data_IF_115403479515
#
_entry.id   IF_115403479515
#
_cell.length_a   1.000
_cell.length_b   1.000
_cell.length_c   1.000
_cell.angle_alpha   90.00
_cell.angle_beta   90.00
_cell.angle_gamma   90.00
#
_symmetry.space_group_name_H-M   'P 1'
#
loop_
_entity.id
_entity.type
_entity.pdbx_description
1 polymer ?
#
# COMPACT_ATOMS: atom_id res chain seq x y z
N UNK A 1 45.90 11.57 15.83
CA UNK A 1 45.61 10.29 15.99
C UNK A 1 47.43 9.52 16.01
N UNK A 2 48.60 10.45 15.59
CA UNK A 2 49.74 9.81 16.32
C UNK A 2 50.15 9.79 17.36
N UNK A 3 49.63 11.01 18.01
CA UNK A 3 50.73 10.91 19.33
C UNK A 3 49.52 11.26 20.26
N UNK A 4 49.43 10.16 21.27
CA UNK A 4 48.35 9.54 22.33
C UNK A 4 48.30 11.03 23.25
N UNK A 5 49.22 11.36 23.87
CA UNK A 5 49.04 12.78 24.29
C UNK A 5 48.18 14.13 23.35
N UNK A 6 47.94 14.16 22.29
CA UNK A 6 47.75 15.11 21.66
C UNK A 6 46.04 14.81 21.77
N UNK A 7 45.94 13.41 21.67
CA UNK A 7 44.35 12.93 21.54
C UNK A 7 43.55 13.31 22.68
N UNK A 8 44.13 13.35 24.27
CA UNK A 8 43.60 13.11 25.28
C UNK A 8 43.81 14.48 25.39
N UNK A 9 44.26 15.75 25.23
CA UNK A 9 44.40 17.23 25.00
C UNK A 9 43.35 17.57 24.20
N UNK A 10 42.88 17.08 22.94
CA UNK A 10 41.89 17.53 22.00
C UNK A 10 40.51 16.91 22.76
N UNK A 11 40.16 15.96 23.57
CA UNK A 11 39.03 15.23 23.92
C UNK A 11 38.62 16.04 25.12
N UNK A 12 39.40 16.31 26.64
CA UNK A 12 39.42 17.28 27.52
C UNK A 12 39.34 19.44 27.02
N UNK A 13 39.40 19.49 25.59
CA UNK A 13 38.81 20.98 24.94
C UNK A 13 37.57 20.47 24.29
N UNK A 14 37.51 19.79 23.58
CA UNK A 14 35.78 19.32 22.95
C UNK A 14 34.47 18.92 24.35
N UNK A 15 35.31 18.17 25.26
CA UNK A 15 34.37 18.19 26.71
C UNK A 15 34.12 19.85 27.36
N UNK A 16 35.43 19.94 27.28
CA UNK A 16 35.16 21.72 27.92
C UNK A 16 34.39 22.51 27.27
N UNK A 17 34.56 22.49 26.15
CA UNK A 17 33.14 23.41 25.40
C UNK A 17 32.15 22.58 25.00
N UNK A 18 31.83 21.87 25.25
CA UNK A 18 30.02 20.97 26.04
C UNK A 18 30.17 21.48 26.70
N UNK A 19 30.30 21.58 27.84
CA UNK A 19 30.02 21.92 29.50
C UNK A 19 30.32 23.36 29.51
N UNK A 20 30.98 24.44 28.76
CA UNK A 20 30.42 25.96 28.30
C UNK A 20 29.76 26.33 27.39
N UNK A 21 29.01 25.32 26.77
CA UNK A 21 27.95 25.53 25.72
C UNK A 21 28.55 26.22 24.59
N UNK A 22 29.69 26.35 24.15
CA UNK A 22 29.98 26.64 23.35
C UNK A 22 29.40 25.87 22.02
N UNK A 23 29.90 24.25 22.13
CA UNK A 23 29.19 23.67 21.03
C UNK A 23 28.36 22.62 21.42
N UNK A 24 26.93 22.90 21.07
CA UNK A 24 25.51 21.90 21.67
C UNK A 24 26.10 20.56 21.01
N UNK A 25 25.20 20.08 21.65
CA UNK A 25 24.89 18.15 21.57
C UNK A 25 24.96 17.65 19.43
N UNK A 26 24.31 18.39 19.12
CA UNK A 26 24.07 18.38 17.63
C UNK A 26 24.98 19.12 16.82
N UNK A 27 26.06 19.65 16.99
CA UNK A 27 27.27 20.09 16.50
C UNK A 27 28.33 18.93 16.92
N UNK A 28 28.16 18.30 18.02
CA UNK A 28 29.54 17.19 18.74
C UNK A 28 28.60 16.60 17.83
N UNK A 29 27.85 15.12 17.64
CA UNK A 29 26.90 14.46 16.86
C UNK A 29 27.23 14.89 15.29
N UNK A 30 26.94 15.88 14.51
CA UNK A 30 27.43 16.29 13.71
C UNK A 30 28.96 16.36 12.99
N UNK A 31 29.70 16.60 13.78
CA UNK A 31 31.36 16.18 13.76
C UNK A 31 31.82 14.98 13.79
N UNK A 32 31.28 13.95 14.77
CA UNK A 32 31.36 12.94 14.81
C UNK A 32 31.10 11.68 13.17
N UNK A 33 29.59 12.08 13.32
CA UNK A 33 29.20 11.76 12.10
C UNK A 33 29.94 12.18 10.27
N UNK A 34 30.99 13.39 10.44
CA UNK A 34 31.74 13.83 9.45
C UNK A 34 32.80 12.50 9.62
N UNK A 35 33.42 12.44 10.75
CA UNK A 35 34.59 11.88 10.73
C UNK A 35 34.23 10.34 10.77
N UNK A 36 33.22 9.80 10.80
CA UNK A 36 32.36 8.25 10.28
C UNK A 36 32.38 8.07 9.25
N UNK A 37 32.11 9.08 8.06
CA UNK A 37 31.68 9.14 6.99
C UNK A 37 33.46 9.15 5.71
N UNK A 38 34.64 9.54 6.89
CA UNK A 38 35.84 9.71 6.20
C UNK A 38 36.67 8.73 6.60
N UNK A 39 36.49 7.92 7.62
CA UNK A 39 36.53 7.14 8.72
C UNK A 39 37.84 5.73 7.47
N UNK A 40 37.06 5.51 6.16
CA UNK A 40 37.97 4.50 5.60
C UNK A 40 39.27 5.02 4.41
N UNK A 41 38.45 6.19 3.96
CA UNK A 41 39.83 7.07 3.38
C UNK A 41 40.99 6.93 4.66
N UNK A 42 40.66 7.70 5.84
CA UNK A 42 41.50 7.67 6.84
C UNK A 42 42.36 6.41 7.33
N UNK A 43 41.45 5.52 6.90
CA UNK A 43 41.90 3.78 7.29
C UNK A 43 43.02 3.53 6.41
N UNK A 44 43.07 4.10 5.05
CA UNK A 44 44.30 3.63 4.12
C UNK A 44 45.35 4.34 4.60
N UNK A 45 45.79 5.72 5.81
CA UNK A 45 46.73 6.15 5.86
C UNK A 45 47.36 5.39 7.31
N UNK A 46 46.34 5.31 8.26
CA UNK A 46 45.83 4.73 9.45
C UNK A 46 45.45 3.45 9.32
N UNK A 47 45.86 2.22 9.68
CA UNK A 47 45.35 1.38 10.31
C UNK A 47 44.60 0.97 11.08
N UNK A 48 44.62 1.51 12.12
CA UNK A 48 43.73 1.34 13.19
C UNK A 48 42.65 2.44 13.43
N UNK A 49 42.61 3.55 12.72
CA UNK A 49 41.54 4.87 12.38
C UNK A 49 39.95 4.25 13.22
N UNK A 50 39.83 2.95 12.62
CA UNK A 50 38.65 2.50 12.97
C UNK A 50 38.23 2.28 14.40
N UNK A 51 39.33 1.47 15.17
CA UNK A 51 39.32 0.96 16.53
C UNK A 51 39.86 2.05 17.26
N UNK A 52 40.45 3.27 16.89
CA UNK A 52 40.53 4.52 17.46
C UNK A 52 39.33 4.99 17.77
N UNK A 53 38.64 5.23 16.63
CA UNK A 53 36.95 5.99 16.02
C UNK A 53 36.20 5.29 17.47
N UNK A 54 36.53 3.79 17.14
CA UNK A 54 35.01 3.50 18.32
C UNK A 54 35.79 3.55 19.88
N UNK A 55 37.01 3.61 19.94
CA UNK A 55 37.43 4.44 21.41
C UNK A 55 37.06 5.45 22.12
N UNK A 56 36.80 6.64 20.81
CA UNK A 56 36.78 8.17 21.08
C UNK A 56 35.25 8.10 21.41
N UNK A 57 34.20 7.49 20.58
CA UNK A 57 32.80 7.40 20.41
C UNK A 57 32.56 6.63 22.26
N UNK A 58 33.25 5.56 22.10
CA UNK A 58 33.13 5.34 23.59
C UNK A 58 33.02 5.80 24.83
N UNK A 59 34.35 6.47 24.73
CA UNK A 59 34.72 7.46 25.62
C UNK A 59 33.53 8.83 25.97
N UNK A 60 33.46 9.54 24.97
CA UNK A 60 32.56 10.26 24.77
C UNK A 60 31.12 10.15 25.35
N UNK A 61 30.57 9.10 24.76
CA UNK A 61 29.36 8.53 25.70
C UNK A 61 29.34 8.10 26.72
N UNK A 62 30.58 7.73 27.81
CA UNK A 62 30.51 7.37 29.08
C UNK A 62 30.74 8.70 29.77
N UNK A 63 31.22 9.51 29.26
CA UNK A 63 31.50 11.06 29.45
C UNK A 63 30.20 11.96 29.55
N UNK A 64 29.23 11.42 28.41
CA UNK A 64 27.91 12.06 28.72
C UNK A 64 27.56 12.94 27.36
N UNK A 65 28.46 13.40 26.97
CA UNK A 65 28.72 14.48 26.15
C UNK A 65 28.77 14.16 24.34
N UNK A 66 28.44 12.49 24.08
CA UNK A 66 28.42 12.63 22.78
C UNK A 66 27.03 11.48 23.25
N UNK A 67 25.96 11.35 22.40
CA UNK A 67 24.80 10.24 22.11
C UNK A 67 24.97 9.38 20.91
N UNK A 68 25.54 8.18 21.48
CA UNK A 68 26.28 7.06 20.35
C UNK A 68 24.90 6.70 19.71
N UNK A 69 23.59 6.62 19.90
CA UNK A 69 22.41 6.67 19.21
C UNK A 69 22.44 7.27 17.82
N UNK A 70 22.49 8.34 17.72
CA UNK A 70 22.59 9.46 17.28
C UNK A 70 23.75 9.56 16.08
N UNK A 71 24.56 8.93 16.25
CA UNK A 71 25.54 8.55 15.06
C UNK A 71 25.49 7.45 14.34
N UNK A 72 25.65 8.01 12.66
CA UNK A 72 25.80 6.85 11.72
C UNK A 72 26.67 5.75 12.42
N UNK A 73 25.95 4.13 11.63
CA UNK A 73 26.88 3.62 12.09
C UNK A 73 27.99 2.76 11.60
N UNK A 74 29.27 2.75 12.20
CA UNK A 74 30.92 2.63 12.23
C UNK A 74 30.98 1.51 11.28
N UNK A 75 29.63 0.49 11.20
CA UNK A 75 29.78 -0.11 9.53
C UNK A 75 29.47 0.44 8.27
N UNK A 76 30.63 1.09 8.07
CA UNK A 76 30.77 1.43 6.67
C UNK A 76 30.41 0.67 5.48
N UNK A 77 29.50 -0.49 5.08
CA UNK A 77 29.61 -1.01 4.14
C UNK A 77 29.82 -0.36 2.99
N UNK A 78 30.80 -0.93 1.81
CA UNK A 78 31.74 -0.05 1.18
C UNK A 78 30.57 0.18 0.29
N UNK A 79 30.05 1.11 -0.25
CA UNK A 79 29.49 1.74 -1.27
C UNK A 79 30.06 1.03 -2.44
N UNK A 80 29.40 -0.47 -2.73
CA UNK A 80 29.62 -1.13 -3.90
C UNK A 80 29.44 -0.35 -5.05
N UNK A 81 30.76 -0.38 -5.50
CA UNK A 81 31.05 0.34 -6.71
C UNK A 81 30.30 -0.82 -7.87
N UNK A 82 29.24 -0.48 -7.65
CA UNK A 82 28.11 -1.31 -8.69
C UNK A 82 28.66 -0.05 -10.09
N UNK A 83 29.42 -0.61 -11.11
CA UNK A 83 29.11 -0.21 -12.14
C UNK A 83 27.89 0.77 -12.76
N UNK A 84 28.42 1.66 -13.49
CA UNK A 84 26.97 2.49 -14.15
C UNK A 84 25.54 1.48 -15.00
N UNK A 85 26.43 0.67 -15.68
CA UNK A 85 26.27 0.14 -17.08
C UNK A 85 25.58 -1.14 -16.22
N UNK A 86 26.01 -1.76 -15.10
CA UNK A 86 25.51 -3.20 -14.35
C UNK A 86 23.71 -2.61 -13.45
N UNK A 87 23.90 -1.66 -12.95
CA UNK A 87 22.83 -0.41 -12.28
C UNK A 87 21.88 0.05 -13.56
N UNK A 88 21.98 -0.35 -14.69
CA UNK A 88 21.28 0.34 -15.83
C UNK A 88 20.74 -0.59 -16.08
N UNK A 89 21.37 -2.06 -16.30
CA UNK A 89 20.96 -3.23 -16.65
C UNK A 89 19.94 -4.08 -15.22
N UNK A 90 20.50 -3.72 -14.25
CA UNK A 90 19.55 -3.97 -12.97
C UNK A 90 18.07 -3.66 -12.85
N UNK A 91 18.01 -1.86 -13.29
CA UNK A 91 16.76 -1.09 -13.23
C UNK A 91 16.23 -1.77 -14.56
N UNK A 92 16.20 -2.09 -15.88
CA UNK A 92 15.49 -2.59 -16.65
C UNK A 92 14.84 -4.15 -16.13
N UNK A 93 15.94 -4.53 -15.91
CA UNK A 93 15.40 -6.05 -15.30
C UNK A 93 14.35 -6.29 -14.01
N UNK A 94 14.58 -5.64 -12.88
CA UNK A 94 13.73 -5.21 -11.75
C UNK A 94 12.26 -4.74 -12.07
N UNK A 95 12.37 -4.20 -13.15
CA UNK A 95 11.07 -3.53 -14.04
C UNK A 95 10.01 -4.64 -14.46
N UNK A 96 11.05 -5.19 -15.22
CA UNK A 96 10.22 -6.75 -15.93
C UNK A 96 9.78 -7.50 -15.06
N UNK A 97 10.75 -8.05 -14.09
CA UNK A 97 10.02 -8.66 -12.75
C UNK A 97 8.78 -8.01 -12.03
N UNK A 98 8.96 -6.78 -11.61
CA UNK A 98 7.83 -6.08 -11.00
C UNK A 98 6.97 -6.15 -11.76
N UNK A 99 6.35 -5.72 -13.12
CA UNK A 99 5.61 -5.51 -14.11
C UNK A 99 5.09 -7.27 -14.13
N UNK A 100 5.93 -8.32 -14.43
CA UNK A 100 5.48 -9.50 -14.66
C UNK A 100 4.80 -10.30 -13.19
N UNK A 101 5.54 -9.85 -11.83
CA UNK A 101 4.59 -10.04 -10.63
C UNK A 101 3.08 -9.32 -10.70
N UNK A 102 2.93 -7.68 -10.87
CA UNK A 102 1.62 -7.61 -11.01
C UNK A 102 0.66 -8.43 -11.81
N UNK A 103 1.01 -9.13 -13.13
CA UNK A 103 0.04 -9.82 -13.91
C UNK A 103 -0.16 -11.13 -13.04
N UNK A 104 0.91 -12.10 -12.66
CA UNK A 104 1.05 -13.48 -12.44
C UNK A 104 0.37 -13.37 -10.92
N UNK A 105 1.01 -12.18 -9.89
CA UNK A 105 1.13 -12.73 -8.16
C UNK A 105 2.18 -13.51 -7.69
N UNK A 106 3.00 -14.10 -8.83
CA UNK A 106 3.61 -15.17 -8.64
C UNK A 106 4.79 -14.28 -7.50
N UNK A 107 5.11 -14.65 -6.24
CA UNK A 107 5.46 -14.32 -5.21
C UNK A 107 7.45 -15.12 -5.43
N UNK A 108 7.40 -16.91 -5.30
CA UNK A 108 8.15 -17.64 -5.81
C UNK A 108 9.43 -17.09 -7.03
N UNK A 109 8.48 -16.55 -8.06
CA UNK A 109 9.27 -16.08 -9.06
C UNK A 109 9.89 -15.15 -9.02
N UNK A 110 9.22 -14.15 -8.45
CA UNK A 110 10.11 -12.69 -7.78
C UNK A 110 11.26 -13.34 -6.96
N UNK A 111 11.31 -13.49 -6.34
CA UNK A 111 12.45 -14.08 -5.31
C UNK A 111 13.36 -15.20 -6.41
N UNK A 112 13.48 -15.84 -7.10
CA UNK A 112 14.03 -16.94 -7.52
C UNK A 112 14.93 -15.83 -8.61
N UNK A 113 14.00 -14.90 -9.53
CA UNK A 113 14.69 -13.90 -10.22
C UNK A 113 15.33 -13.12 -9.43
N UNK A 114 15.45 -12.70 -8.11
CA UNK A 114 16.40 -12.16 -7.37
C UNK A 114 17.40 -12.63 -6.69
N UNK A 115 17.25 -13.77 -6.51
CA UNK A 115 18.40 -14.51 -6.39
C UNK A 115 19.88 -14.63 -6.54
N UNK A 116 20.27 -13.64 -7.60
CA UNK A 116 21.61 -13.98 -8.13
C UNK A 116 22.89 -13.13 -6.88
N UNK A 117 23.74 -13.71 -6.87
CA UNK A 117 24.58 -13.58 -5.71
C UNK A 117 25.27 -12.08 -5.36
N UNK A 118 25.26 -11.31 -6.35
CA UNK A 118 25.56 -9.93 -6.43
C UNK A 118 23.99 -9.33 -6.04
N UNK A 119 22.89 -10.13 -6.13
CA UNK A 119 21.82 -9.02 -5.63
C UNK A 119 22.01 -9.15 -4.33
N UNK A 120 21.46 -10.44 -4.16
CA UNK A 120 21.42 -11.27 -2.42
C UNK A 120 22.36 -10.50 -1.47
N UNK A 121 23.70 -9.90 -1.69
CA UNK A 121 24.66 -9.42 -0.84
C UNK A 121 24.91 -8.28 -1.00
N UNK A 122 23.68 -7.29 -2.40
CA UNK A 122 23.88 -5.99 -2.37
C UNK A 122 22.56 -5.12 -1.61
N UNK A 123 23.07 -4.16 -0.14
CA UNK A 123 22.10 -3.14 0.27
C UNK A 123 21.63 -2.45 -1.11
N UNK A 124 22.60 -1.65 -1.82
CA UNK A 124 21.99 -0.85 -2.96
C UNK A 124 21.10 -1.26 -3.95
N UNK A 125 20.99 -2.41 -4.18
CA UNK A 125 20.15 -3.21 -5.69
C UNK A 125 19.04 -3.51 -4.44
N UNK A 126 18.81 -4.04 -3.60
CA UNK A 126 17.52 -4.33 -2.69
C UNK A 126 16.75 -2.83 -2.59
N UNK A 127 17.35 -1.67 -1.84
CA UNK A 127 17.08 -0.25 -2.28
C UNK A 127 16.07 0.06 -3.41
N UNK A 128 16.92 -0.25 -4.48
CA UNK A 128 16.79 0.13 -6.05
C UNK A 128 15.23 -0.79 -6.11
N UNK A 129 15.45 -1.84 -6.16
CA UNK A 129 14.66 -2.81 -5.99
C UNK A 129 13.08 -2.37 -5.43
N UNK A 130 13.22 -2.11 -3.97
CA UNK A 130 12.13 -1.63 -3.14
C UNK A 130 10.88 -0.11 -3.81
N UNK A 131 12.66 0.94 -4.06
CA UNK A 131 12.03 2.15 -4.58
C UNK A 131 11.21 2.07 -5.90
N UNK A 132 12.07 0.65 -7.09
CA UNK A 132 11.21 0.51 -7.72
C UNK A 132 9.54 0.14 -7.49
N UNK A 133 9.62 -0.88 -6.69
CA UNK A 133 8.58 -1.90 -6.46
C UNK A 133 6.92 -0.49 -6.18
N UNK A 134 7.36 0.15 -5.37
CA UNK A 134 6.58 1.22 -4.70
C UNK A 134 6.00 2.12 -5.84
N UNK A 135 7.27 2.83 -6.52
CA UNK A 135 7.16 3.69 -7.54
C UNK A 135 6.25 3.12 -8.59
N UNK A 136 6.09 2.17 -9.30
CA UNK A 136 5.34 1.71 -9.91
C UNK A 136 4.37 0.99 -9.89
N UNK A 137 3.80 1.02 -8.14
CA UNK A 137 2.55 0.17 -7.61
C UNK A 137 2.20 1.93 -7.36
N UNK A 138 2.50 3.24 -6.93
CA UNK A 138 1.99 3.91 -6.76
C UNK A 138 0.99 4.86 -8.38
N UNK A 139 1.56 4.60 -9.80
CA UNK A 139 1.63 4.38 -10.72
C UNK A 139 0.51 3.88 -11.52
N UNK A 140 -0.84 2.72 -10.19
CA UNK A 140 -1.60 2.09 -10.90
C UNK A 140 -2.85 1.62 -9.32
N UNK A 141 -3.13 1.01 -9.52
CA UNK A 141 -4.23 0.69 -9.00
C UNK A 141 -4.01 0.30 -7.50
N UNK A 142 -4.83 -0.18 -6.76
CA UNK A 142 -4.76 -0.31 -5.21
C UNK A 142 -4.44 -1.61 -5.23
N UNK A 143 -5.00 -2.73 -6.49
CA UNK A 143 -4.41 -3.73 -6.56
C UNK A 143 -3.27 -3.96 -6.32
N UNK A 144 -2.29 -3.12 -7.02
CA UNK A 144 -0.88 -3.09 -7.39
C UNK A 144 -0.15 -2.68 -6.17
N UNK A 145 -0.82 -2.05 -5.49
CA UNK A 145 -0.30 -1.07 -4.25
C UNK A 145 -0.48 -2.28 -2.98
N UNK A 146 -1.50 -3.15 -2.74
CA UNK A 146 -1.71 -4.43 -1.91
C UNK A 146 -0.31 -5.45 -2.26
N UNK A 147 -0.14 -5.73 -3.47
CA UNK A 147 0.60 -7.11 -4.00
C UNK A 147 1.90 -6.60 -3.47
N UNK A 148 2.12 -5.10 -3.63
CA UNK A 148 4.00 -4.61 -3.44
C UNK A 148 3.67 -4.54 -1.86
N UNK A 149 2.77 -4.21 -1.32
CA UNK A 149 2.83 -4.22 0.61
C UNK A 149 3.28 -5.81 0.70
N UNK A 150 2.42 -7.07 -0.10
CA UNK A 150 2.91 -7.83 0.53
C UNK A 150 3.71 -8.65 -0.32
N UNK A 151 4.46 -8.06 -1.34
CA UNK A 151 5.54 -8.49 -1.61
C UNK A 151 7.09 -8.44 -0.66
N UNK A 152 6.72 -7.51 -0.51
CA UNK A 152 7.83 -6.51 0.72
C UNK A 152 7.98 -7.53 1.44
N UNK A 153 7.10 -7.96 2.25
CA UNK A 153 6.83 -8.82 3.28
C UNK A 153 7.28 -9.88 3.41
N UNK A 154 7.07 -10.65 2.19
CA UNK A 154 7.16 -11.50 1.66
C UNK A 154 8.71 -11.91 1.49
N UNK A 155 9.63 -10.68 0.62
CA UNK A 155 10.90 -11.07 0.39
C UNK A 155 11.77 -10.92 1.75
N UNK A 156 11.66 -10.71 2.99
CA UNK A 156 12.40 -11.21 4.10
C UNK A 156 13.59 -10.24 3.89
N UNK A 157 13.78 -8.59 3.37
CA UNK A 157 14.80 -8.28 3.54
C UNK A 157 15.04 -7.77 4.85
N UNK A 158 16.61 -7.55 5.30
CA UNK A 158 17.27 -6.90 6.55
C UNK A 158 16.30 -5.34 6.24
N UNK A 159 15.30 -4.83 7.65
CA UNK A 159 15.15 -3.38 7.64
C UNK A 159 15.69 -2.50 7.31
N UNK A 160 17.01 -2.17 7.23
CA UNK A 160 18.00 -1.58 6.89
C UNK A 160 18.06 -1.26 4.98
N UNK A 161 17.91 -2.27 4.15
CA UNK A 161 17.64 -2.07 2.95
C UNK A 161 16.80 -1.94 2.61
N UNK A 162 15.32 -2.10 3.49
CA UNK A 162 13.93 -1.67 2.88
C UNK A 162 13.94 -0.08 3.37
N UNK A 163 14.64 0.16 4.81
CA UNK A 163 14.85 1.73 4.95
C UNK A 163 15.59 2.50 3.84
N UNK A 164 16.73 1.90 3.49
CA UNK A 164 17.44 2.50 2.35
C UNK A 164 16.60 2.63 1.13
N UNK A 165 15.36 1.42 0.57
CA UNK A 165 14.44 1.59 -0.32
C UNK A 165 13.48 3.17 -0.34
N UNK A 166 12.89 2.82 1.09
CA UNK A 166 12.17 4.04 1.15
C UNK A 166 12.89 5.72 1.37
N UNK A 167 14.24 5.53 1.91
CA UNK A 167 14.93 7.05 1.69
C UNK A 167 15.36 7.50 0.23
N UNK A 168 15.22 6.54 -0.55
CA UNK A 168 15.30 6.74 -1.84
C UNK A 168 14.04 7.45 -2.45
N UNK A 169 12.54 6.61 -2.02
CA UNK A 169 11.42 7.30 -2.20
C UNK A 169 11.39 8.61 -1.52
N UNK A 170 11.43 8.68 -0.70
CA UNK A 170 11.21 10.57 0.04
C UNK A 170 12.25 11.68 -0.10
N UNK A 171 13.51 11.11 -0.40
CA UNK A 171 14.25 12.02 -1.63
C UNK A 171 13.64 12.50 -3.27
N UNK A 172 13.16 11.43 -3.52
CA UNK A 172 12.36 11.76 -4.71
C UNK A 172 11.15 12.06 -5.03
N UNK A 173 10.40 12.10 -3.25
CA UNK A 173 9.01 12.48 -3.79
C UNK A 173 8.72 14.15 -3.69
N UNK A 174 9.63 14.86 -3.40
CA UNK A 174 9.23 16.24 -4.26
C UNK A 174 9.13 16.37 -5.58
N UNK A 175 9.89 16.14 -6.74
CA UNK A 175 10.13 15.80 -7.76
C UNK A 175 8.98 15.04 -8.46
N UNK A 176 8.35 13.79 -7.91
CA UNK A 176 7.44 12.81 -8.28
C UNK A 176 5.86 13.36 -7.87
N UNK A 177 5.81 14.40 -6.84
CA UNK A 177 4.52 15.02 -6.58
C UNK A 177 4.42 16.23 -7.32
N UNK A 178 5.26 16.47 -8.26
CA UNK A 178 4.78 17.78 -9.11
C UNK A 178 4.26 17.13 -10.66
N UNK A 179 4.34 15.64 -10.73
CA UNK A 179 3.61 14.73 -11.80
C UNK A 179 2.25 14.57 -11.03
N UNK A 180 2.04 13.94 -10.27
CA UNK A 180 0.98 13.53 -9.28
C UNK A 180 1.02 13.66 -8.26
N UNK A 181 0.49 14.31 -7.25
CA UNK A 181 -0.06 15.23 -6.21
C UNK A 181 -0.28 13.96 -5.36
N UNK A 182 -0.56 12.52 -5.54
CA UNK A 182 -1.46 11.31 -4.42
C UNK A 182 -0.28 10.73 -4.28
N UNK A 183 1.07 10.69 -4.66
CA UNK A 183 2.24 10.07 -3.71
C UNK A 183 2.15 10.37 -2.83
N UNK A 184 2.26 11.88 -2.03
CA UNK A 184 1.96 12.38 -0.91
C UNK A 184 1.59 10.86 -0.12
N UNK A 185 0.32 11.03 -0.32
CA UNK A 185 -1.16 10.08 0.66
C UNK A 185 -0.58 8.54 0.43
N UNK A 186 -0.16 7.97 -0.90
CA UNK A 186 0.13 6.81 -1.09
C UNK A 186 1.47 6.34 -0.41
N UNK A 187 2.43 6.95 -0.14
CA UNK A 187 3.86 7.16 0.12
C UNK A 187 3.57 6.77 1.47
N UNK A 188 2.70 7.70 2.45
CA UNK A 188 2.76 7.51 3.42
C UNK A 188 2.17 6.66 4.11
N UNK A 189 1.05 5.19 3.60
CA UNK A 189 0.15 4.66 3.55
C UNK A 189 1.30 3.26 3.11
N UNK A 190 2.06 3.07 2.33
CA UNK A 190 3.12 2.79 2.53
C UNK A 190 4.08 2.27 3.48
N UNK A 191 4.43 3.78 3.83
CA UNK A 191 5.28 3.46 5.26
C UNK A 191 4.43 3.10 6.59
N UNK A 192 3.63 3.55 6.58
CA UNK A 192 2.36 3.27 8.01
C UNK A 192 2.16 1.46 7.49
N UNK A 193 1.84 1.20 6.24
CA UNK A 193 1.94 -0.26 6.29
C UNK A 193 2.71 -1.11 6.33
N UNK A 194 4.34 -0.51 5.77
CA UNK A 194 5.33 -1.20 6.09
C UNK A 194 5.96 -1.49 7.45
N UNK A 195 5.61 -0.65 8.71
CA UNK A 195 5.47 -0.61 9.78
C UNK A 195 4.49 -1.42 10.70
N UNK A 196 3.28 -1.87 10.05
CA UNK A 196 2.25 -2.66 10.41
C UNK A 196 2.51 -4.06 10.08
N UNK A 197 2.77 -4.03 8.90
CA UNK A 197 3.31 -5.33 8.42
C UNK A 197 5.08 -5.99 9.14
N UNK A 198 5.59 -5.19 9.69
CA UNK A 198 6.90 -5.60 10.81
C UNK A 198 7.99 -5.71 10.27
N UNK A 199 7.45 -4.84 8.97
CA UNK A 199 8.55 -5.23 7.71
C UNK A 199 9.89 -3.54 8.64
N UNK A 200 9.49 -2.75 9.09
CA UNK A 200 10.14 -1.23 9.39
C UNK A 200 9.33 -0.94 10.69
N UNK A 201 10.24 -1.17 11.86
CA UNK A 201 10.03 -0.28 13.15
C UNK A 201 9.62 0.91 13.26
N UNK A 202 8.83 1.36 14.25
CA UNK A 202 8.32 2.46 14.41
C UNK A 202 9.56 3.27 14.81
N UNK A 203 10.51 3.48 14.92
CA UNK A 203 11.62 4.88 15.11
C UNK A 203 11.89 4.76 13.78
N UNK A 204 11.99 4.14 12.63
CA UNK A 204 12.60 3.88 11.50
C UNK A 204 12.07 5.14 10.31
N UNK A 205 10.73 5.65 10.84
CA UNK A 205 10.27 6.62 10.78
C UNK A 205 10.88 8.13 10.84
N UNK A 206 11.61 8.16 12.04
CA UNK A 206 11.84 9.02 12.66
C UNK A 206 13.79 8.96 11.57
N UNK A 207 14.02 8.41 11.64
CA UNK A 207 15.21 8.21 10.94
C UNK A 207 15.06 8.76 9.60
N UNK A 208 13.95 8.13 8.69
CA UNK A 208 13.95 8.97 7.51
C UNK A 208 13.17 10.18 7.31
N UNK A 209 12.66 10.44 8.27
CA UNK A 209 12.69 12.25 8.70
C UNK A 209 13.74 13.16 9.31
N UNK A 210 14.65 12.21 9.63
CA UNK A 210 15.95 13.20 9.51
C UNK A 210 16.76 13.47 8.94
N UNK A 211 16.92 12.91 7.59
CA UNK A 211 16.76 13.21 6.12
C UNK A 211 16.42 14.01 5.36
N UNK A 212 15.09 14.44 5.45
CA UNK A 212 14.22 15.52 4.72
C UNK A 212 15.17 16.75 4.81
N UNK A 213 15.08 17.34 3.69
CA UNK A 213 15.54 18.55 3.40
C UNK A 213 15.24 19.74 4.74
N UNK A 214 13.84 19.81 5.14
CA UNK A 214 13.45 21.02 6.07
C UNK A 214 11.96 19.95 6.61
N UNK A 215 10.80 21.04 7.67
CA UNK A 215 9.76 20.81 7.79
C UNK A 215 8.88 20.78 7.07
N UNK A 216 8.87 21.40 6.06
CA UNK A 216 7.60 21.86 4.99
C UNK A 216 7.96 21.28 3.71
N UNK A 217 9.39 20.77 3.47
CA UNK A 217 9.61 19.48 2.23
C UNK A 217 8.24 18.33 2.09
N UNK A 218 7.71 17.75 0.68
CA UNK A 218 6.99 16.55 0.60
C UNK A 218 7.48 15.23 1.69
N UNK A 219 8.59 15.30 1.20
CA UNK A 219 9.16 14.18 2.41
C UNK A 219 8.97 13.96 3.97
N UNK A 220 9.26 15.73 4.71
CA UNK A 220 8.48 15.79 5.86
C UNK A 220 7.40 15.52 5.58
N UNK A 221 6.20 16.34 5.06
CA UNK A 221 4.79 16.16 5.42
C UNK A 221 4.37 14.24 5.13
N UNK A 222 5.09 13.76 3.95
CA UNK A 222 4.83 12.10 3.75
C UNK A 222 5.20 11.64 5.27
N UNK A 223 6.52 12.09 6.28
CA UNK A 223 6.81 11.21 7.20
C UNK A 223 5.37 11.68 8.50
N UNK A 224 5.09 12.85 8.78
CA UNK A 224 4.27 13.65 9.58
C UNK A 224 2.52 12.48 9.45
N UNK A 225 2.26 12.49 8.31
CA UNK A 225 0.72 11.72 7.54
C UNK A 225 1.52 10.40 7.89
N UNK A 226 1.91 9.56 7.39
CA UNK A 226 2.44 8.11 8.17
C UNK A 226 2.09 7.99 9.56
N UNK A 227 2.90 9.53 10.41
CA UNK A 227 2.79 9.05 12.20
C UNK A 227 1.14 8.97 12.17
N UNK A 228 0.48 10.13 12.14
CA UNK A 228 -0.99 10.58 11.79
C UNK A 228 -1.86 9.20 11.78
N UNK A 229 -1.76 8.55 10.69
CA UNK A 229 -2.36 7.01 10.17
C UNK A 229 -1.75 6.11 11.19
N UNK A 230 -0.90 6.33 11.86
CA UNK A 230 -0.57 5.29 12.55
C UNK A 230 -1.17 5.41 14.00
N UNK A 231 -0.93 6.67 14.36
CA UNK A 231 -1.79 7.09 15.82
C UNK A 231 -2.74 6.81 15.75
N UNK A 232 -3.69 6.96 14.55
CA UNK A 232 -5.25 7.22 14.81
C UNK A 232 -5.92 5.43 15.67
N UNK A 233 -6.91 5.58 15.78
CA UNK A 233 -7.42 4.51 16.20
C UNK A 233 -7.95 3.50 15.68
N UNK A 234 -7.19 1.96 16.05
CA UNK A 234 -7.89 1.26 15.46
C UNK A 234 -7.01 1.10 14.48
N UNK A 235 -5.71 1.70 13.78
CA UNK A 235 -5.04 1.99 13.10
C UNK A 235 -4.45 0.61 12.03
N UNK A 236 -4.19 -0.42 12.98
CA UNK A 236 -3.41 -1.51 12.95
C UNK A 236 -4.37 -1.99 11.56
N UNK A 237 -5.55 -2.50 11.99
CA UNK A 237 -6.66 -2.93 11.64
C UNK A 237 -7.04 -1.86 9.58
N UNK A 238 -7.15 -0.94 10.07
CA UNK A 238 -7.30 0.01 8.90
C UNK A 238 -6.10 0.01 8.15
N UNK A 239 -4.84 0.08 8.41
CA UNK A 239 -3.87 0.09 7.22
C UNK A 239 -3.44 -1.26 6.83
N UNK A 240 -3.88 -2.43 7.31
CA UNK A 240 -3.70 -3.94 6.90
C UNK A 240 -5.18 -3.68 5.83
N UNK A 241 -5.82 -2.73 5.48
CA UNK A 241 -7.10 -2.85 5.07
C UNK A 241 -6.80 -1.74 3.88
N UNK A 242 -6.15 -0.71 3.92
CA UNK A 242 -5.95 0.52 3.39
C UNK A 242 -5.90 0.78 2.05
N UNK A 243 -4.94 -0.35 1.00
CA UNK A 243 -5.46 -0.72 -0.45
C UNK A 243 -6.89 -1.33 -1.12
N UNK A 244 -7.60 -1.96 -0.29
CA UNK A 244 -8.90 -2.90 -0.16
C UNK A 244 -8.68 -4.24 -0.47
N UNK A 245 -9.05 -5.30 0.10
CA UNK A 245 -8.77 -6.33 0.03
C UNK A 245 -8.23 -7.21 0.75
N UNK A 246 -8.68 -7.62 1.98
CA UNK A 246 -8.36 -8.23 2.92
C UNK A 246 -7.32 -9.51 2.84
N UNK A 247 -5.96 -9.49 3.27
CA UNK A 247 -5.11 -10.35 3.68
C UNK A 247 -5.28 -11.85 3.23
N UNK A 248 -5.28 -12.55 1.93
CA UNK A 248 -5.58 -13.53 0.91
C UNK A 248 -4.56 -13.68 0.51
N UNK A 249 -3.81 -14.84 0.62
CA UNK A 249 -2.09 -14.98 -0.18
C UNK A 249 -3.07 -15.42 -1.71
N UNK A 250 -3.90 -14.92 -2.30
CA UNK A 250 -4.78 -15.12 -3.52
C UNK A 250 -4.45 -13.63 -4.60
N UNK A 251 -3.93 -13.61 -5.40
CA UNK A 251 -3.63 -12.24 -6.30
C UNK A 251 -4.83 -12.27 -7.07
N UNK A 252 -5.94 -11.04 -6.55
CA UNK A 252 -6.82 -10.31 -7.05
C UNK A 252 -7.92 -9.99 -5.71
N UNK A 253 -8.90 -9.15 -5.58
CA UNK A 253 -10.46 -9.27 -5.50
C UNK A 253 -10.87 -10.50 -5.83
N UNK A 254 -10.63 -11.44 -4.37
CA UNK A 254 -11.66 -12.65 -4.62
C UNK A 254 -12.91 -11.86 -4.73
N UNK A 255 -13.95 -12.72 -5.95
CA UNK A 255 -14.71 -12.00 -6.25
C UNK A 255 -15.72 -12.40 -5.00
N UNK A 256 -15.74 -12.93 -4.05
CA UNK A 256 -16.35 -12.66 -3.18
C UNK A 256 -16.09 -11.50 -1.97
N UNK A 257 -14.49 -11.57 -1.98
CA UNK A 257 -14.79 -9.85 -1.14
C UNK A 257 -15.15 -8.41 -2.06
N UNK A 258 -15.45 -8.69 -2.98
CA UNK A 258 -16.23 -7.58 -4.09
C UNK A 258 -17.44 -8.43 -3.68
N UNK A 259 -17.95 -9.04 -3.74
CA UNK A 259 -19.42 -9.32 -3.24
C UNK A 259 -19.65 -8.96 -1.75
N UNK A 260 -18.57 -9.17 -0.85
CA UNK A 260 -18.86 -8.41 0.77
C UNK A 260 -18.64 -6.65 0.86
N UNK A 261 -17.98 -6.26 -0.07
CA UNK A 261 -17.64 -5.22 -0.10
C UNK A 261 -18.99 -4.47 -1.03
N UNK A 262 -19.23 -4.81 -1.99
CA UNK A 262 -20.97 -4.64 -2.35
C UNK A 262 -22.14 -4.67 -1.12
N UNK A 263 -22.15 -5.90 -0.32
CA UNK A 263 -22.79 -5.92 0.77
C UNK A 263 -22.51 -4.59 1.76
N UNK A 264 -21.80 -4.54 2.26
CA UNK A 264 -21.59 -3.28 3.21
C UNK A 264 -21.74 -2.21 2.58
N UNK A 265 -21.27 -1.34 1.43
CA UNK A 265 -21.95 -0.30 0.62
C UNK A 265 -23.43 -0.68 0.85
N UNK A 266 -24.26 -1.65 0.80
CA UNK A 266 -25.64 -1.37 0.21
C UNK A 266 -26.30 -1.42 1.47
N UNK A 267 -25.80 -1.89 2.53
CA UNK A 267 -26.01 -2.34 4.03
C UNK A 267 -26.23 -0.84 4.95
N UNK A 268 -25.01 -0.50 4.28
CA UNK A 268 -24.52 1.32 5.12
C UNK A 268 -25.59 2.11 4.46
N UNK A 269 -25.53 2.36 3.12
CA UNK A 269 -26.72 3.51 2.50
C UNK A 269 -27.86 2.98 2.55
N UNK A 270 -28.68 1.64 2.71
CA UNK A 270 -29.75 1.57 3.52
C UNK A 270 -29.86 1.99 5.05
N UNK A 271 -29.10 1.66 5.73
CA UNK A 271 -29.29 2.27 7.22
C UNK A 271 -28.71 3.47 7.24
N UNK A 272 -28.79 4.69 6.52
CA UNK A 272 -29.11 6.40 6.20
C UNK A 272 -27.62 6.97 5.48
N UNK A 273 -26.70 5.96 5.43
CA UNK A 273 -25.63 6.63 3.92
C UNK A 273 -26.80 7.45 2.96
N UNK A 274 -25.61 8.12 2.33
CA UNK A 274 -25.70 9.31 1.78
C UNK A 274 -24.82 8.43 -0.15
N UNK A 275 -26.04 8.99 -0.72
CA UNK A 275 -26.56 8.23 -2.04
C UNK A 275 -25.37 9.15 -3.11
N UNK A 276 -24.67 10.33 -2.86
CA UNK A 276 -23.49 10.41 -3.57
C UNK A 276 -21.88 9.83 -3.00
N UNK A 277 -22.43 9.17 -1.92
CA UNK A 277 -21.29 8.33 -1.29
C UNK A 277 -21.32 6.79 -1.66
N UNK A 278 -22.50 6.40 -1.76
CA UNK A 278 -22.59 5.21 -2.17
C UNK A 278 -22.48 5.13 -3.96
N UNK A 279 -22.76 5.90 -4.38
CA UNK A 279 -22.57 6.21 -6.26
C UNK A 279 -20.96 6.23 -6.39
N UNK A 280 -20.04 6.83 -5.81
CA UNK A 280 -18.63 6.98 -5.08
C UNK A 280 -18.34 5.53 -5.25
N UNK A 281 -18.55 4.98 -3.76
CA UNK A 281 -17.96 3.83 -3.59
C UNK A 281 -18.17 2.86 -4.75
N UNK A 282 -19.49 2.90 -5.50
CA UNK A 282 -19.27 1.82 -6.36
C UNK A 282 -18.53 2.03 -7.52
N UNK A 283 -18.65 3.11 -7.95
CA UNK A 283 -17.44 3.56 -8.92
C UNK A 283 -15.75 3.52 -8.65
N UNK A 284 -15.60 3.47 -7.49
CA UNK A 284 -14.40 2.94 -6.81
C UNK A 284 -14.14 1.79 -6.44
N UNK A 285 -15.39 0.78 -7.04
CA UNK A 285 -15.00 -0.62 -7.24
C UNK A 285 -14.15 -0.87 -8.43
N UNK A 286 -13.90 0.22 -9.73
CA UNK A 286 -13.69 0.07 -10.80
C UNK A 286 -13.76 -1.55 -11.40
N UNK A 287 -14.73 -1.94 -11.30
CA UNK A 287 -15.44 -3.06 -12.18
C UNK A 287 -16.36 -2.83 -12.72
N UNK A 288 -16.58 -2.45 -13.69
CA UNK A 288 -17.79 -1.97 -14.51
C UNK A 288 -18.76 -3.07 -15.35
N UNK A 289 -17.84 -4.30 -15.25
CA UNK A 289 -18.28 -5.73 -15.77
C UNK A 289 -18.98 -6.48 -15.07
N UNK A 290 -18.46 -6.02 -13.69
CA UNK A 290 -19.43 -6.74 -12.48
C UNK A 290 -20.00 -5.66 -11.86
N UNK A 291 -20.78 -5.16 -12.09
CA UNK A 291 -22.13 -4.09 -11.79
C UNK A 291 -23.19 -4.67 -11.45
N UNK A 292 -23.16 -6.13 -12.44
CA UNK A 292 -24.54 -6.83 -12.30
C UNK A 292 -24.83 -7.21 -11.03
N UNK A 293 -23.68 -7.62 -10.33
CA UNK A 293 -23.52 -8.13 -8.29
C UNK A 293 -24.29 -6.74 -7.55
N UNK A 294 -24.01 -5.53 -7.74
CA UNK A 294 -24.76 -4.49 -7.34
C UNK A 294 -26.16 -4.52 -7.16
N UNK A 295 -26.54 -4.41 -8.52
CA UNK A 295 -27.54 -4.70 -8.86
C UNK A 295 -28.63 -5.87 -8.17
N UNK A 296 -27.73 -7.07 -8.45
CA UNK A 296 -28.36 -8.53 -7.73
C UNK A 296 -28.61 -8.14 -6.47
N UNK A 297 -28.05 -7.70 -5.81
CA UNK A 297 -27.40 -8.01 -4.15
C UNK A 297 -28.57 -6.65 -3.78
N UNK A 298 -28.92 -5.38 -4.32
CA UNK A 298 -29.87 -4.43 -4.18
C UNK A 298 -31.00 -4.82 -4.32
N UNK A 299 -31.24 -5.73 -5.35
CA UNK A 299 -32.72 -5.73 -5.64
C UNK A 299 -33.41 -7.11 -4.79
N UNK A 300 -32.33 -8.35 -4.60
CA UNK A 300 -32.75 -9.54 -3.39
C UNK A 300 -33.06 -8.60 -2.18
N UNK A 301 -32.24 -7.54 -1.60
CA UNK A 301 -32.90 -6.54 -0.65
C UNK A 301 -33.98 -5.65 -0.23
N UNK A 302 -34.75 -5.21 -1.81
CA UNK A 302 -35.53 -4.65 -2.04
C UNK A 302 -36.78 -5.61 -1.56
N UNK A 303 -36.45 -6.56 -2.12
CA UNK A 303 -37.78 -7.11 -2.36
C UNK A 303 -37.65 -8.41 -0.70
N UNK A 304 -36.74 -8.53 -0.01
CA UNK A 304 -36.54 -8.82 1.72
C UNK A 304 -37.13 -8.19 1.98
N UNK A 305 -36.58 -6.58 1.89
CA UNK A 305 -36.88 -5.75 2.99
C UNK A 305 -38.17 -4.59 3.25
N UNK A 306 -38.82 -5.24 1.63
CA UNK A 306 -39.79 -3.71 0.78
C UNK A 306 -39.16 -2.62 1.16
N UNK A 307 -38.08 -2.57 1.21
CA UNK A 307 -37.50 -0.82 1.32
C UNK A 307 -36.83 -0.54 -0.29
N UNK A 308 -37.88 0.71 -0.54
CA UNK A 308 -37.07 1.32 -1.93
C UNK A 308 -35.91 1.99 -1.72
N UNK A 309 -35.21 2.62 -0.94
CA UNK A 309 -34.27 3.30 -0.78
C UNK A 309 -33.29 3.02 -1.47
N UNK A 310 -33.04 1.53 -2.10
CA UNK A 310 -31.49 1.05 -2.56
C UNK A 310 -32.20 0.64 -4.19
N UNK A 311 -34.04 0.80 -4.49
CA UNK A 311 -34.23 1.09 -5.80
C UNK A 311 -33.99 2.73 -5.96
N UNK A 312 -33.93 3.47 -5.25
CA UNK A 312 -33.66 4.91 -5.94
C UNK A 312 -32.32 5.23 -5.96
N UNK A 313 -31.18 4.05 -5.41
CA UNK A 313 -29.53 4.12 -5.68
C UNK A 313 -29.58 3.28 -6.94
N UNK A 314 -30.54 2.50 -7.52
CA UNK A 314 -30.48 1.75 -8.93
C UNK A 314 -30.71 3.18 -9.63
N UNK A 315 -31.71 3.34 -9.50
CA UNK A 315 -32.35 4.36 -10.49
C UNK A 315 -31.54 5.56 -10.82
N UNK A 316 -30.66 6.11 -9.20
CA UNK A 316 -29.42 6.94 -9.70
C UNK A 316 -28.06 6.61 -10.80
N UNK A 317 -27.67 5.27 -10.15
CA UNK A 317 -26.62 4.72 -11.08
C UNK A 317 -27.14 4.34 -12.08
N UNK A 318 -28.04 4.48 -12.65
CA UNK A 318 -28.47 4.19 -13.99
C UNK A 318 -28.80 5.51 -15.20
N UNK A 319 -28.87 6.28 -13.71
CA UNK A 319 -29.19 7.95 -15.00
C UNK A 319 -27.90 8.27 -14.99
N UNK A 320 -27.01 8.43 -14.21
CA UNK A 320 -25.56 8.73 -14.09
C UNK A 320 -24.96 7.93 -15.05
N UNK A 321 -25.32 6.46 -15.76
CA UNK A 321 -24.32 5.61 -16.39
C UNK A 321 -23.47 5.03 -16.09
N UNK A 322 -23.33 5.42 -14.37
CA UNK A 322 -22.43 3.87 -13.48
C UNK A 322 -22.89 2.53 -13.73
N UNK A 323 -24.42 2.35 -13.81
CA UNK A 323 -24.41 1.18 -14.04
C UNK A 323 -24.98 1.25 -15.62
N UNK A 324 -25.03 -0.13 -16.57
CA UNK A 324 -24.89 -0.05 -18.00
C UNK A 324 -26.27 -0.60 -18.04
N UNK A 325 -27.01 -0.40 -19.09
CA UNK A 325 -28.56 -1.25 -19.15
C UNK A 325 -28.04 -2.70 -19.44
N UNK A 326 -26.90 -3.16 -20.02
CA UNK A 326 -26.42 -4.59 -19.93
C UNK A 326 -26.21 -5.29 -18.84
N UNK A 327 -25.59 -4.24 -17.71
CA UNK A 327 -25.05 -4.53 -16.17
C UNK A 327 -26.35 -4.50 -15.67
N UNK A 328 -27.19 -3.64 -15.42
CA UNK A 328 -28.58 -3.79 -14.82
C UNK A 328 -29.67 -5.26 -15.18
N UNK A 329 -29.50 -5.05 -17.20
CA UNK A 329 -30.26 -6.51 -17.26
C UNK A 329 -29.80 -7.61 -16.60
N UNK A 330 -28.73 -7.80 -16.51
CA UNK A 330 -27.49 -8.97 -16.02
C UNK A 330 -27.87 -9.48 -14.76
N UNK A 331 -27.91 -8.15 -13.87
CA UNK A 331 -28.83 -8.08 -12.73
C UNK A 331 -29.96 -9.18 -12.58
N UNK A 332 -30.60 -8.45 -13.24
CA UNK A 332 -32.20 -8.86 -13.30
C UNK A 332 -31.91 -10.38 -13.46
N UNK A 333 -31.41 -10.73 -14.32
CA UNK A 333 -31.49 -12.10 -14.97
C UNK A 333 -30.74 -13.00 -14.04
N UNK A 334 -29.70 -12.99 -13.22
CA UNK A 334 -29.14 -13.47 -11.71
C UNK A 334 -29.61 -13.62 -10.79
N UNK A 335 -30.93 -12.45 -10.75
CA UNK A 335 -31.71 -12.53 -9.65
C UNK A 335 -32.84 -13.83 -10.27
N UNK A 336 -33.14 -13.72 -11.18
CA UNK A 336 -34.07 -14.53 -11.98
C UNK A 336 -33.54 -16.25 -12.08
N UNK A 337 -32.37 -16.27 -12.07
CA UNK A 337 -31.59 -17.58 -11.80
C UNK A 337 -31.82 -18.18 -10.45
N UNK A 338 -31.31 -17.31 -9.35
CA UNK A 338 -31.90 -18.02 -7.57
C UNK A 338 -32.61 -17.48 -7.54
N UNK A 339 -34.19 -17.74 -7.85
CA UNK A 339 -36.12 -17.48 -7.40
C UNK A 339 -35.93 -18.56 -6.50
N UNK A 340 -35.51 -19.96 -7.00
CA UNK A 340 -36.19 -21.03 -6.15
C UNK A 340 -35.20 -21.10 -4.94
N UNK A 341 -34.16 -20.27 -4.81
CA UNK A 341 -33.81 -20.91 -3.79
C UNK A 341 -34.24 -19.68 -2.63
N UNK A 342 -34.35 -18.41 -3.13
CA UNK A 342 -35.21 -17.54 -2.65
C UNK A 342 -35.89 -17.63 -2.19
N UNK A 343 -37.34 -18.32 -2.37
CA UNK A 343 -38.64 -18.56 -1.99
C UNK A 343 -38.21 -18.98 -0.61
N UNK A 344 -37.72 -19.66 -0.67
CA UNK A 344 -37.10 -20.60 1.28
C UNK A 344 -37.19 -19.14 2.24
N UNK A 345 -36.36 -18.44 1.72
CA UNK A 345 -36.64 -17.46 2.62
C UNK A 345 -37.53 -16.22 2.63
N UNK A 346 -38.25 -15.84 1.39
CA UNK A 346 -38.80 -15.01 1.50
C UNK A 346 -40.50 -15.93 -0.05
N UNK A 347 -41.56 -16.16 1.33
CA UNK A 347 -42.45 -16.66 0.46
C UNK A 347 -43.43 -16.62 -1.13
N UNK A 348 -43.34 -14.80 -0.75
CA UNK A 348 -44.11 -14.01 -1.77
C UNK A 348 -42.74 -13.78 -3.44
N UNK A 349 -41.60 -13.70 -2.67
CA UNK A 349 -40.73 -13.73 -4.19
C UNK A 349 -40.94 -13.29 -5.48
N UNK A 350 -41.47 -14.66 -5.82
CA UNK A 350 -42.38 -15.13 -7.26
C UNK A 350 -43.04 -13.49 -8.07
N UNK A 351 -44.18 -13.22 -6.95
CA UNK A 351 -44.92 -12.03 -7.05
C UNK A 351 -43.94 -10.80 -7.03
N UNK A 352 -43.14 -10.21 -6.04
CA UNK A 352 -42.56 -9.18 -6.02
C UNK A 352 -41.37 -9.10 -6.99
N UNK A 353 -40.58 -10.10 -7.39
CA UNK A 353 -39.70 -10.05 -8.58
C UNK A 353 -40.24 -9.76 -9.80
N UNK A 354 -41.82 -10.23 -10.38
CA UNK A 354 -42.66 -10.10 -11.41
C UNK A 354 -42.70 -8.73 -11.76
N UNK A 355 -43.42 -8.03 -10.38
CA UNK A 355 -43.28 -6.72 -10.08
C UNK A 355 -42.27 -5.50 -10.69
N UNK A 356 -41.27 -5.85 -9.80
CA UNK A 356 -39.97 -5.04 -9.83
C UNK A 356 -39.31 -5.26 -11.35
N UNK A 357 -39.36 -6.42 -12.09
CA UNK A 357 -39.05 -6.65 -13.88
C UNK A 357 -40.40 -5.42 -14.39
N UNK A 358 -41.63 -5.43 -14.26
CA UNK A 358 -42.53 -4.76 -14.87
C UNK A 358 -42.12 -3.26 -14.52
N UNK A 359 -42.19 -2.63 -13.71
CA UNK A 359 -41.42 -2.01 -12.99
C UNK A 359 -39.78 -1.03 -13.95
N UNK A 360 -39.31 -2.10 -13.79
CA UNK A 360 -37.61 -1.98 -14.36
C UNK A 360 -37.87 -1.54 -16.09
N UNK A 361 -39.04 -2.40 -16.64
CA UNK A 361 -39.16 -2.14 -18.15
C UNK A 361 -40.40 -0.89 -18.27
N UNK A 362 -40.83 -0.20 -17.96
CA UNK A 362 -41.41 0.74 -17.60
C UNK A 362 -40.49 2.02 -17.50
N UNK A 363 -39.58 2.25 -16.65
CA UNK A 363 -38.19 2.75 -15.83
C UNK A 363 -37.19 2.68 -17.53
N UNK A 364 -37.11 2.05 -17.95
CA UNK A 364 -36.43 2.07 -19.03
C UNK A 364 -35.07 1.18 -18.62
N UNK A 365 -35.19 0.89 -17.94
CA UNK A 365 -33.95 -0.25 -17.52
C UNK A 365 -33.66 -1.22 -18.11
N UNK A 366 -34.83 -2.35 -18.68
CA UNK A 366 -34.88 -3.79 -18.81
C UNK A 366 -35.43 -3.13 -20.59
N UNK A 367 -35.17 -4.06 -21.40
CA UNK A 367 -36.46 -4.00 -22.61
C UNK A 367 -37.59 -4.93 -22.41
N UNK A 368 -38.57 -4.75 -23.23
CA UNK A 368 -39.73 -5.25 -23.16
C UNK A 368 -39.60 -6.64 -23.47
N UNK A 369 -38.86 -6.93 -24.23
CA UNK A 369 -38.70 -8.60 -24.89
C UNK A 369 -37.63 -9.19 -23.35
N UNK A 370 -37.32 -8.30 -22.76
CA UNK A 370 -36.85 -9.38 -21.37
C UNK A 370 -37.14 -10.14 -20.48
N UNK A 371 -37.13 -11.19 -20.73
CA UNK A 371 -37.65 -12.93 -20.18
C UNK A 371 -36.62 -13.24 -18.75
N UNK A 372 -36.89 -13.78 -17.87
CA UNK A 372 -36.69 -14.46 -16.95
C UNK A 372 -36.55 -15.81 -17.17
N UNK A 373 -35.42 -16.40 -17.76
CA UNK A 373 -35.56 -17.69 -18.28
C UNK A 373 -36.05 -18.90 -17.87
N UNK A 374 -37.41 -18.94 -17.74
CA UNK A 374 -38.72 -19.77 -17.56
C UNK A 374 -38.96 -19.56 -18.97
N UNK A 375 -38.73 -20.52 -19.73
CA UNK A 375 -39.70 -20.80 -21.04
C UNK A 375 -40.44 -22.03 -19.75
N UNK A 376 -41.99 -22.56 -19.69
CA UNK A 376 -42.81 -22.89 -19.22
C UNK A 376 -42.42 -24.35 -20.10
N UNK A 377 -42.20 -25.85 -19.66
CA UNK A 377 -41.99 -26.72 -20.10
C UNK A 377 -43.56 -27.43 -19.48
N UNK A 378 -44.10 -27.26 -20.85
CA UNK A 378 -45.56 -27.64 -21.07
C UNK A 378 -45.00 -29.26 -21.79
N UNK A 379 -45.07 -30.06 -21.02
CA UNK A 379 -45.52 -31.55 -20.98
C UNK A 379 -46.90 -31.50 -21.70
N UNK A 380 -46.71 -31.24 -23.03
CA UNK A 380 -47.73 -31.86 -23.77
C UNK A 380 -47.92 -33.57 -23.55
N UNK A 381 -48.58 -34.24 -22.59
CA UNK A 381 -49.21 -35.51 -22.45
C UNK A 381 -50.04 -35.86 -23.62
N UNK A 382 -49.35 -36.76 -24.81
CA UNK A 382 -49.72 -36.56 -26.05
C UNK A 382 -50.38 -38.09 -25.28
N UNK A 383 -51.78 -37.85 -24.79
CA UNK A 383 -52.72 -38.98 -25.02
C UNK A 383 -53.69 -39.01 -26.55
N UNK A 384 -53.73 -39.61 -27.62
CA UNK A 384 -54.67 -39.99 -28.81
C UNK A 384 -53.73 -41.01 -29.50
N UNK A 385 -54.02 -42.10 -29.51
CA UNK A 385 -55.16 -42.63 -29.68
C UNK A 385 -54.96 -44.15 -29.07
#
# INVERSE_FOLDING_TARGET
MEKQAAETAILDLLKLAYEEGVINSSQISKGFNRLIETIDDLALDIPKARDLLKSLISKASSEGWLCASSLKSLHYRPEEQIEDGTLKLFKVKVTSIIQEYFLTGDIIDVVSNLESENFASSTRLKAIFVKRLITLAMDRKNREKEMASVLLSSLCFPSEDILSGFNLLVESAEDAALDNPSIVEDLALFLARAVVDEVLAPFHLEEIGNNCEGPDSIGSKVIQLARSLLNARLSGERILRCWGGGGSNKTGWEIDDVKDKIGKLLEEYDSGGDLREACRCIKELGMPFFHHEVVKKALINVMEKRNERLWGLLQECYSMGLITPNQMAKGFGRVGECIDDLVLDVPDVEKQFGFYVDRAKKEGWLESSFSTGRSEHVVENGFQS
#
